data_IF_611192471399
#
_entry.id   IF_611192471399
#
_cell.length_a   1.000
_cell.length_b   1.000
_cell.length_c   1.000
_cell.angle_alpha   90.00
_cell.angle_beta   90.00
_cell.angle_gamma   90.00
#
_symmetry.space_group_name_H-M   'P 1'
#
loop_
_entity.id
_entity.type
_entity.pdbx_description
1 polymer ?
#
# COMPACT_ATOMS: atom_id res chain seq x y z
N UNK A 1 -8.07 44.23 -17.08
CA UNK A 1 -6.79 43.79 -17.35
C UNK A 1 -7.19 42.28 -18.64
N UNK A 2 -6.84 42.06 -19.25
CA UNK A 2 -6.75 41.32 -20.57
C UNK A 2 -6.83 39.95 -19.91
N UNK A 3 -7.92 39.69 -20.64
CA UNK A 3 -8.24 37.90 -20.19
C UNK A 3 -6.67 37.11 -21.11
N UNK A 4 -5.95 36.63 -21.07
CA UNK A 4 -4.95 35.59 -21.64
C UNK A 4 -5.92 35.23 -22.62
N UNK A 5 -5.35 34.64 -23.70
CA UNK A 5 -5.93 34.17 -25.12
C UNK A 5 -6.12 32.81 -24.31
N UNK A 6 -5.33 32.17 -23.36
CA UNK A 6 -5.48 30.51 -23.20
C UNK A 6 -6.79 30.28 -22.14
N UNK A 7 -6.81 31.14 -20.79
CA UNK A 7 -7.99 31.12 -20.31
C UNK A 7 -9.17 31.14 -20.76
N UNK A 8 -9.25 32.19 -21.92
CA UNK A 8 -10.68 31.93 -22.91
C UNK A 8 -10.60 31.07 -23.44
N UNK A 9 -9.64 30.25 -24.51
CA UNK A 9 -9.73 28.60 -24.86
C UNK A 9 -10.02 27.34 -24.25
N UNK A 10 -9.73 27.81 -22.94
CA UNK A 10 -10.08 26.57 -21.64
C UNK A 10 -11.35 26.61 -21.20
N UNK A 11 -11.83 28.05 -21.18
CA UNK A 11 -13.29 28.07 -20.77
C UNK A 11 -14.40 28.34 -22.23
N UNK A 12 -13.74 28.27 -23.20
CA UNK A 12 -14.57 28.22 -24.30
C UNK A 12 -14.71 26.80 -25.15
N UNK A 13 -13.62 25.68 -24.90
CA UNK A 13 -13.42 24.47 -25.33
C UNK A 13 -14.55 23.87 -24.04
N UNK A 14 -14.59 23.87 -23.43
CA UNK A 14 -15.53 23.08 -22.37
C UNK A 14 -17.05 23.98 -22.81
N UNK A 15 -17.07 24.94 -22.93
CA UNK A 15 -18.67 26.08 -23.49
C UNK A 15 -19.00 25.45 -24.46
N UNK A 16 -18.28 24.97 -25.72
CA UNK A 16 -18.68 24.54 -26.93
C UNK A 16 -18.63 23.64 -27.13
N UNK A 17 -18.25 22.44 -26.13
CA UNK A 17 -18.16 21.05 -25.68
C UNK A 17 -19.60 20.93 -25.21
N UNK A 18 -20.32 21.64 -24.42
CA UNK A 18 -20.93 22.01 -23.59
C UNK A 18 -22.46 22.30 -24.47
N UNK A 19 -22.43 23.42 -25.53
CA UNK A 19 -23.65 23.51 -26.42
C UNK A 19 -23.86 22.25 -27.42
N UNK A 20 -22.70 21.86 -27.88
CA UNK A 20 -23.01 20.57 -28.62
C UNK A 20 -24.05 19.52 -28.28
N UNK A 21 -23.99 19.26 -27.24
CA UNK A 21 -24.44 18.30 -26.43
C UNK A 21 -25.99 18.74 -26.02
N UNK A 22 -26.36 20.11 -25.19
CA UNK A 22 -27.50 20.55 -25.63
C UNK A 22 -28.10 20.72 -27.08
N UNK A 23 -27.67 20.84 -27.88
CA UNK A 23 -28.17 20.32 -29.56
C UNK A 23 -28.71 19.13 -30.36
N UNK A 24 -27.83 18.11 -29.52
CA UNK A 24 -28.27 16.94 -29.56
C UNK A 24 -28.98 16.28 -28.34
N UNK A 25 -29.52 17.18 -27.32
CA UNK A 25 -30.78 16.98 -26.30
C UNK A 25 -32.06 17.58 -26.70
N UNK A 26 -31.95 18.72 -27.16
CA UNK A 26 -33.30 19.32 -28.17
C UNK A 26 -33.81 18.81 -29.72
N UNK A 27 -33.49 17.47 -30.07
CA UNK A 27 -33.64 16.81 -30.78
C UNK A 27 -34.70 15.68 -30.14
N UNK A 28 -34.41 15.11 -28.84
CA UNK A 28 -35.23 14.22 -28.42
C UNK A 28 -36.00 14.44 -28.27
N UNK A 29 -36.76 15.05 -27.73
CA UNK A 29 -38.46 15.00 -27.37
C UNK A 29 -39.14 15.64 -28.07
N UNK A 30 -39.62 14.09 -29.06
CA UNK A 30 -40.65 14.01 -29.84
C UNK A 30 -41.60 12.74 -29.02
N UNK A 31 -42.56 13.44 -28.42
CA UNK A 31 -43.26 13.05 -27.30
C UNK A 31 -43.90 11.09 -27.92
N UNK A 32 -43.70 10.41 -26.90
CA UNK A 32 -43.97 8.94 -27.03
C UNK A 32 -45.79 9.18 -26.96
N UNK A 33 -46.12 8.88 -27.74
CA UNK A 33 -47.74 8.07 -28.34
C UNK A 33 -47.92 6.86 -27.88
N UNK A 34 -48.97 6.38 -26.89
CA UNK A 34 -48.58 4.68 -26.81
C UNK A 34 -50.21 4.64 -27.59
N UNK A 35 -50.77 4.97 -28.34
CA UNK A 35 -52.38 4.87 -28.95
C UNK A 35 -52.20 5.11 -30.63
N UNK A 36 -51.67 4.63 -31.23
CA UNK A 36 -51.98 4.62 -32.29
C UNK A 36 -51.39 3.25 -33.08
N UNK A 37 -52.25 2.57 -33.08
CA UNK A 37 -52.15 0.51 -33.89
C UNK A 37 -52.92 1.20 -34.90
N UNK A 38 -52.34 1.30 -36.08
CA UNK A 38 -52.88 0.99 -37.43
C UNK A 38 -51.93 0.00 -38.34
N UNK A 39 -52.44 -0.88 -39.12
CA UNK A 39 -51.87 -1.63 -40.05
C UNK A 39 -51.27 -1.73 -40.97
N UNK A 40 -50.25 -1.97 -41.48
CA UNK A 40 -49.83 -2.17 -43.05
C UNK A 40 -50.53 -1.91 -44.63
N UNK A 41 -49.62 -0.83 -44.73
CA UNK A 41 -49.47 -0.64 -46.39
C UNK A 41 -48.15 -0.48 -46.28
N UNK A 42 -47.85 -0.72 -48.30
CA UNK A 42 -46.05 -0.36 -48.48
C UNK A 42 -45.62 0.57 -48.21
N UNK A 43 -44.11 0.21 -47.73
CA UNK A 43 -43.24 1.30 -47.75
C UNK A 43 -42.35 1.45 -49.37
N UNK A 44 -42.36 2.36 -49.92
CA UNK A 44 -41.71 2.77 -50.53
C UNK A 44 -39.93 2.67 -50.26
N UNK A 45 -38.95 1.88 -51.03
CA UNK A 45 -37.64 1.25 -51.17
C UNK A 45 -37.40 2.90 -50.99
N UNK A 46 -36.77 3.19 -50.75
CA UNK A 46 -35.66 4.46 -50.52
C UNK A 46 -35.69 5.37 -49.14
N UNK A 47 -34.65 4.58 -47.66
CA UNK A 47 -33.96 5.31 -47.43
C UNK A 47 -32.12 5.35 -47.14
N UNK A 48 -31.58 5.35 -48.07
CA UNK A 48 -30.46 5.42 -47.93
C UNK A 48 -29.94 6.39 -47.56
N UNK A 49 -30.11 7.10 -46.11
CA UNK A 49 -29.14 8.31 -45.44
C UNK A 49 -29.76 7.45 -43.91
N UNK A 50 -28.43 7.03 -43.77
CA UNK A 50 -27.77 6.12 -42.43
C UNK A 50 -26.59 7.42 -42.24
N UNK A 51 -26.96 8.55 -42.06
CA UNK A 51 -26.25 9.76 -41.69
C UNK A 51 -25.66 9.04 -39.87
N UNK A 52 -24.60 8.49 -40.11
CA UNK A 52 -24.48 8.30 -38.78
C UNK A 52 -24.31 9.49 -37.81
N UNK A 53 -25.15 9.62 -36.60
CA UNK A 53 -24.97 10.82 -36.14
C UNK A 53 -23.78 10.84 -34.99
N UNK A 54 -22.62 11.26 -35.68
CA UNK A 54 -21.37 11.14 -35.25
C UNK A 54 -21.35 11.84 -34.10
N UNK A 55 -21.41 11.05 -33.08
CA UNK A 55 -21.50 11.59 -31.50
C UNK A 55 -19.90 12.72 -31.27
N UNK A 56 -21.10 13.95 -30.99
CA UNK A 56 -20.11 15.08 -30.88
C UNK A 56 -18.90 15.10 -30.12
N UNK A 57 -17.69 14.76 -30.38
CA UNK A 57 -16.31 14.89 -29.91
C UNK A 57 -16.40 15.07 -28.69
N UNK A 58 -16.38 14.21 -27.67
CA UNK A 58 -16.60 14.58 -26.25
C UNK A 58 -15.14 15.19 -26.08
N UNK A 59 -14.76 16.35 -25.84
CA UNK A 59 -13.47 17.10 -25.52
C UNK A 59 -12.95 16.37 -24.44
N UNK A 60 -11.55 15.30 -25.13
CA UNK A 60 -11.11 14.63 -24.34
C UNK A 60 -9.33 15.31 -23.82
N UNK A 61 -9.79 16.64 -23.56
CA UNK A 61 -8.64 18.04 -23.45
C UNK A 61 -8.24 17.32 -22.12
N UNK A 62 -8.72 16.74 -21.31
CA UNK A 62 -7.69 16.17 -19.81
C UNK A 62 -7.34 14.52 -19.77
N UNK A 63 -8.14 13.96 -20.59
CA UNK A 63 -8.07 12.70 -20.82
C UNK A 63 -6.48 12.83 -21.48
N UNK A 64 -6.30 13.55 -23.08
CA UNK A 64 -4.85 13.37 -23.51
C UNK A 64 -3.54 13.93 -23.18
N UNK A 65 -3.97 14.94 -21.75
CA UNK A 65 -2.79 15.45 -21.20
C UNK A 65 -2.45 14.55 -19.99
N UNK A 66 -3.25 13.57 -19.44
CA UNK A 66 -2.88 12.58 -18.63
C UNK A 66 -1.64 11.60 -18.93
N UNK A 67 -0.62 12.10 -18.20
CA UNK A 67 0.68 11.31 -18.19
C UNK A 67 0.78 10.11 -17.76
N UNK A 68 0.46 9.36 -16.78
CA UNK A 68 0.16 8.51 -16.80
C UNK A 68 -1.06 7.32 -16.33
N UNK A 69 -1.20 6.25 -16.08
CA UNK A 69 -2.30 5.59 -15.75
C UNK A 69 -3.50 6.41 -14.97
N UNK A 70 -2.96 7.02 -13.83
CA UNK A 70 -3.93 7.40 -12.42
C UNK A 70 -4.44 8.62 -12.79
N UNK A 71 -3.44 8.97 -13.41
CA UNK A 71 -3.77 10.64 -14.00
C UNK A 71 -4.98 10.41 -15.40
N UNK A 72 -4.88 9.57 -15.90
CA UNK A 72 -5.83 8.94 -17.06
C UNK A 72 -7.30 8.65 -16.16
N UNK A 73 -6.95 7.77 -15.19
CA UNK A 73 -8.56 7.67 -14.13
C UNK A 73 -9.00 8.78 -14.05
N UNK A 74 -8.45 9.65 -13.06
CA UNK A 74 -8.86 11.29 -12.72
C UNK A 74 -9.44 11.79 -13.82
N UNK A 75 -8.41 11.66 -14.96
CA UNK A 75 -9.25 12.69 -16.25
C UNK A 75 -10.86 12.22 -16.51
N UNK A 76 -10.76 11.02 -16.50
CA UNK A 76 -11.98 10.22 -17.10
C UNK A 76 -13.23 10.62 -16.06
N UNK A 77 -13.20 10.52 -15.28
CA UNK A 77 -14.25 11.07 -14.22
C UNK A 77 -14.37 12.18 -14.15
N UNK A 78 -13.33 13.58 -13.89
CA UNK A 78 -13.23 15.06 -13.62
C UNK A 78 -13.72 16.22 -14.99
N UNK A 79 -13.11 15.17 -16.16
CA UNK A 79 -13.88 16.07 -17.44
C UNK A 79 -15.15 16.02 -17.28
N UNK A 80 -15.88 15.14 -17.14
CA UNK A 80 -17.10 15.26 -17.74
C UNK A 80 -18.06 15.37 -16.63
N UNK A 81 -17.37 15.66 -15.30
CA UNK A 81 -17.51 16.28 -14.44
C UNK A 81 -17.91 18.09 -14.09
N UNK A 82 -17.03 18.05 -14.68
CA UNK A 82 -16.81 20.09 -15.18
C UNK A 82 -17.63 20.19 -15.64
N UNK A 83 -17.79 19.58 -17.26
CA UNK A 83 -19.02 19.56 -18.41
C UNK A 83 -20.10 19.45 -18.06
N UNK A 84 -20.63 18.98 -17.33
CA UNK A 84 -22.00 19.35 -16.64
C UNK A 84 -22.43 19.67 -15.71
N UNK A 85 -21.23 20.59 -14.41
CA UNK A 85 -21.09 21.40 -13.47
C UNK A 85 -21.22 23.16 -14.45
N UNK A 86 -20.37 22.91 -15.26
CA UNK A 86 -20.95 24.10 -16.27
C UNK A 86 -22.21 24.50 -16.92
N UNK A 87 -22.20 23.68 -17.83
CA UNK A 87 -24.24 23.26 -17.95
C UNK A 87 -25.19 23.50 -17.06
N UNK A 88 -25.28 23.23 -15.66
CA UNK A 88 -25.76 23.05 -15.14
C UNK A 88 -26.58 24.61 -15.32
N UNK A 89 -25.84 25.44 -15.16
CA UNK A 89 -26.26 27.02 -15.27
C UNK A 89 -26.22 27.66 -13.70
N UNK A 90 -25.86 26.46 -12.90
CA UNK A 90 -26.51 26.76 -11.30
C UNK A 90 -25.56 27.41 -10.38
N UNK A 91 -24.18 27.65 -11.34
CA UNK A 91 -22.90 28.15 -10.35
C UNK A 91 -23.13 29.83 -10.22
N UNK A 92 -23.01 30.14 -8.78
CA UNK A 92 -22.72 30.99 -8.73
C UNK A 92 -21.08 32.00 -9.00
N UNK A 93 -21.53 33.27 -8.56
CA UNK A 93 -20.15 34.25 -9.94
C UNK A 93 -18.68 33.93 -8.98
N UNK A 94 -18.89 33.21 -7.51
CA UNK A 94 -17.55 32.93 -6.43
C UNK A 94 -17.38 31.42 -6.94
N UNK A 95 -18.09 30.73 -7.21
CA UNK A 95 -17.98 29.13 -7.76
C UNK A 95 -17.39 29.19 -9.21
N UNK A 96 -18.04 30.04 -9.78
CA UNK A 96 -17.02 30.02 -11.26
C UNK A 96 -15.72 30.81 -11.33
N UNK A 97 -15.69 31.62 -10.07
CA UNK A 97 -13.77 32.20 -10.06
C UNK A 97 -12.86 31.29 -9.65
N UNK A 98 -13.66 30.15 -8.45
CA UNK A 98 -12.88 29.31 -7.64
C UNK A 98 -12.70 28.10 -9.05
N UNK A 99 -13.22 28.18 -9.63
CA UNK A 99 -13.16 26.75 -11.18
C UNK A 99 -12.21 27.57 -11.84
N UNK A 100 -12.48 28.63 -12.36
CA UNK A 100 -11.13 29.22 -12.99
C UNK A 100 -9.96 29.04 -12.39
N UNK A 101 -9.34 29.65 -10.87
CA UNK A 101 -8.40 29.67 -10.33
C UNK A 101 -8.25 28.13 -10.63
N UNK A 102 -9.11 27.06 -10.26
CA UNK A 102 -8.49 25.65 -10.46
C UNK A 102 -8.22 25.37 -11.89
N UNK A 103 -9.00 25.43 -12.62
CA UNK A 103 -8.84 25.26 -14.17
C UNK A 103 -6.76 26.13 -14.34
N UNK A 104 -6.55 27.06 -14.36
CA UNK A 104 -5.31 28.01 -14.17
C UNK A 104 -4.25 27.23 -13.40
N UNK A 105 -4.76 26.27 -12.26
CA UNK A 105 -3.82 25.49 -11.82
C UNK A 105 -3.40 24.72 -12.05
N UNK A 106 -4.72 23.87 -12.66
CA UNK A 106 -4.25 22.74 -13.59
C UNK A 106 -3.04 23.01 -14.48
N UNK A 107 -3.25 23.92 -15.26
CA UNK A 107 -2.88 23.97 -16.53
C UNK A 107 -1.13 24.66 -16.27
N UNK A 108 -0.83 25.59 -15.67
CA UNK A 108 -0.09 26.48 -15.30
C UNK A 108 1.06 25.53 -13.88
N UNK A 109 0.64 24.41 -13.21
CA UNK A 109 1.64 23.68 -12.40
C UNK A 109 3.17 23.04 -13.22
N UNK A 110 4.06 23.19 -12.39
CA UNK A 110 5.04 22.58 -13.13
C UNK A 110 4.97 21.14 -13.30
N UNK A 111 5.05 20.67 -14.75
CA UNK A 111 5.02 19.29 -15.31
C UNK A 111 3.32 19.45 -15.85
N UNK A 112 2.84 20.81 -16.10
CA UNK A 112 1.13 20.57 -16.48
C UNK A 112 0.44 19.84 -16.36
N UNK A 113 -0.69 19.74 -16.64
CA UNK A 113 -2.04 18.90 -16.63
C UNK A 113 -2.08 17.57 -16.21
N UNK A 114 -0.94 16.35 -16.80
CA UNK A 114 -0.35 15.30 -15.95
C UNK A 114 0.09 15.34 -14.84
N UNK A 115 0.94 16.32 -14.00
CA UNK A 115 1.44 16.42 -12.97
C UNK A 115 -0.04 16.95 -11.95
N UNK A 116 -0.64 17.34 -12.12
CA UNK A 116 -1.77 18.04 -11.59
C UNK A 116 -2.97 16.48 -11.85
N UNK A 117 -3.15 15.84 -12.50
CA UNK A 117 -4.00 14.98 -12.60
C UNK A 117 -3.33 13.64 -11.94
N UNK A 118 -2.39 13.60 -11.37
CA UNK A 118 -1.05 13.22 -10.22
C UNK A 118 -1.30 13.07 -9.20
N UNK A 119 -1.69 14.68 -9.16
CA UNK A 119 -1.98 14.76 -7.27
C UNK A 119 -3.45 14.99 -6.89
N UNK A 120 -3.85 15.02 -7.73
CA UNK A 120 -5.75 14.56 -8.00
C UNK A 120 -6.08 13.38 -7.48
N UNK A 121 -5.14 12.43 -8.08
CA UNK A 121 -5.45 10.87 -8.31
C UNK A 121 -5.35 9.97 -6.33
N UNK A 122 -4.20 10.94 -5.70
CA UNK A 122 -4.10 10.27 -4.38
C UNK A 122 -3.58 9.06 -4.42
N UNK A 123 -3.14 8.86 -5.55
CA UNK A 123 -1.94 7.49 -5.45
C UNK A 123 -1.50 6.97 -4.50
N UNK A 124 -0.89 7.98 -3.06
CA UNK A 124 -0.43 7.67 -2.15
C UNK A 124 -1.17 6.59 -1.08
N UNK A 125 -2.36 6.73 -1.22
CA UNK A 125 -3.59 6.14 -0.56
C UNK A 125 -3.33 4.36 -0.42
N UNK A 126 -2.81 4.30 -2.53
CA UNK A 126 -2.67 2.87 -2.21
C UNK A 126 -1.43 2.08 -2.11
N UNK A 127 -0.69 2.51 -1.91
CA UNK A 127 0.78 2.62 -1.13
C UNK A 127 0.59 1.91 0.11
N UNK A 128 -0.40 2.65 1.11
CA UNK A 128 -0.34 2.25 2.49
C UNK A 128 -0.62 0.90 3.11
N UNK A 129 -1.17 0.12 1.79
CA UNK A 129 -0.88 -1.19 1.69
C UNK A 129 0.23 -1.96 1.92
N UNK A 130 0.98 -1.87 0.99
CA UNK A 130 2.22 -2.33 0.64
C UNK A 130 2.83 -1.94 1.73
N UNK A 131 3.63 -0.73 2.19
CA UNK A 131 4.21 -0.35 3.43
C UNK A 131 3.54 -1.07 4.74
N UNK A 132 2.37 -1.16 4.91
CA UNK A 132 1.98 -1.76 6.12
C UNK A 132 2.30 -3.16 6.50
N UNK A 133 2.41 -4.20 4.50
CA UNK A 133 2.72 -5.55 4.39
C UNK A 133 4.09 -5.53 4.82
N UNK A 134 4.75 -4.52 4.32
CA UNK A 134 6.16 -4.86 4.63
C UNK A 134 6.74 -5.02 6.03
N UNK A 135 6.10 -3.69 7.07
CA UNK A 135 6.24 -3.72 7.99
C UNK A 135 6.26 -5.14 9.05
N UNK A 136 4.90 -5.23 8.59
CA UNK A 136 4.49 -6.84 9.47
C UNK A 136 5.15 -8.02 8.75
N UNK A 137 5.46 -7.90 7.57
CA UNK A 137 6.66 -8.79 7.32
C UNK A 137 8.60 -8.80 8.13
N UNK A 138 8.88 -7.41 8.09
CA UNK A 138 9.72 -7.64 9.38
C UNK A 138 9.58 -7.64 10.87
N UNK A 139 8.44 -7.28 10.85
CA UNK A 139 7.90 -8.22 12.26
C UNK A 139 7.76 -9.74 12.34
N UNK A 140 7.11 -10.20 11.39
CA UNK A 140 7.83 -11.99 11.11
C UNK A 140 9.06 -12.21 11.39
N UNK A 141 10.18 -11.93 10.54
CA UNK A 141 11.32 -12.03 10.09
C UNK A 141 12.11 -12.07 11.44
N UNK A 142 12.09 -10.85 12.46
CA UNK A 142 12.32 -10.67 13.79
C UNK A 142 12.27 -11.45 14.80
N UNK A 143 10.58 -12.37 15.10
CA UNK A 143 9.79 -13.29 15.42
C UNK A 143 10.80 -14.46 15.01
N UNK A 144 10.62 -14.55 13.60
CA UNK A 144 11.57 -15.89 13.27
C UNK A 144 13.03 -16.11 13.67
N UNK A 145 13.54 -14.87 13.45
CA UNK A 145 14.82 -14.60 14.09
C UNK A 145 15.43 -15.22 15.61
N UNK A 146 14.15 -14.64 16.14
CA UNK A 146 14.18 -15.54 17.71
C UNK A 146 14.01 -16.46 17.51
N UNK A 147 12.96 -17.34 16.77
CA UNK A 147 13.07 -18.78 17.04
C UNK A 147 13.86 -19.61 15.94
N UNK A 148 14.78 -18.79 15.98
CA UNK A 148 15.96 -19.79 15.15
C UNK A 148 17.13 -19.77 16.41
N UNK A 149 17.12 -19.07 17.48
CA UNK A 149 18.25 -18.56 18.20
C UNK A 149 17.65 -19.58 20.07
N UNK A 150 16.08 -19.88 20.04
CA UNK A 150 15.89 -20.65 21.14
C UNK A 150 16.80 -22.08 21.15
N UNK A 151 17.10 -21.05 22.66
CA UNK A 151 17.41 -23.22 23.53
C UNK A 151 16.72 -24.12 23.44
N UNK A 152 17.29 -25.36 23.49
CA UNK A 152 16.64 -26.56 23.54
C UNK A 152 16.79 -27.67 24.85
N UNK A 153 16.60 -26.37 25.64
CA UNK A 153 16.64 -26.84 27.54
C UNK A 153 15.64 -26.45 27.78
N UNK A 154 15.04 -27.05 29.16
CA UNK A 154 13.29 -27.45 29.52
C UNK A 154 12.94 -26.19 29.87
N UNK A 155 13.82 -24.95 30.39
CA UNK A 155 13.41 -23.69 30.78
C UNK A 155 11.99 -22.88 30.22
N UNK A 156 11.63 -22.52 31.26
CA UNK A 156 11.30 -20.64 30.39
C UNK A 156 11.83 -19.76 29.60
N UNK A 157 11.97 -19.13 28.55
CA UNK A 157 12.16 -18.18 27.94
C UNK A 157 11.24 -16.54 28.47
N UNK A 158 12.15 -15.64 28.49
CA UNK A 158 11.68 -14.06 28.57
C UNK A 158 12.65 -13.75 27.35
N UNK A 159 12.03 -13.09 26.37
CA UNK A 159 12.79 -12.12 25.50
C UNK A 159 12.42 -10.64 25.55
N UNK A 160 12.98 -9.73 25.09
CA UNK A 160 12.45 -8.42 24.95
C UNK A 160 13.20 -7.96 23.40
N UNK A 161 12.75 -7.38 22.81
CA UNK A 161 13.24 -6.77 21.32
C UNK A 161 12.97 -5.38 21.27
N UNK A 162 13.88 -4.54 20.67
CA UNK A 162 13.71 -3.03 20.57
C UNK A 162 14.44 -3.03 18.74
N UNK A 163 13.44 -2.41 17.83
CA UNK A 163 13.48 -2.81 16.78
C UNK A 163 13.31 -1.40 15.70
N UNK A 164 14.00 -1.35 15.03
CA UNK A 164 14.11 0.01 14.18
C UNK A 164 14.19 -0.50 12.69
N UNK A 165 12.91 -0.02 11.58
CA UNK A 165 13.25 -0.44 10.43
C UNK A 165 13.13 0.39 9.47
N UNK A 166 13.67 0.93 8.10
CA UNK A 166 13.16 1.57 7.43
C UNK A 166 13.28 1.46 5.93
N UNK A 167 12.52 1.53 5.40
CA UNK A 167 12.45 0.84 3.58
C UNK A 167 11.89 2.02 2.68
N UNK A 168 11.74 1.53 1.67
CA UNK A 168 10.88 2.17 0.37
C UNK A 168 10.20 1.88 -0.67
N UNK A 169 9.35 2.45 -0.99
CA UNK A 169 8.40 1.73 -2.47
C UNK A 169 8.68 2.67 -3.65
N UNK A 170 9.51 2.10 -4.56
CA UNK A 170 9.60 2.96 -5.30
C UNK A 170 8.44 3.96 -6.56
N UNK A 171 8.49 4.47 -7.37
CA UNK A 171 7.48 5.04 -8.03
C UNK A 171 7.53 4.35 -9.23
N UNK A 172 6.30 4.31 -9.50
CA UNK A 172 5.78 3.05 -10.46
C UNK A 172 4.69 3.73 -11.01
N UNK A 173 4.16 3.87 -12.39
CA UNK A 173 2.67 3.79 -12.72
C UNK A 173 1.82 5.03 -12.35
N UNK A 174 2.84 6.10 -11.94
CA UNK A 174 1.83 7.02 -11.92
C UNK A 174 1.66 6.88 -10.46
N UNK A 175 2.01 6.64 -9.82
CA UNK A 175 2.23 6.21 -8.43
C UNK A 175 3.55 7.17 -7.49
N UNK A 176 3.41 7.67 -6.79
CA UNK A 176 4.70 8.66 -5.93
C UNK A 176 5.64 7.71 -5.59
N UNK A 177 5.69 6.33 -5.52
CA UNK A 177 6.68 5.55 -3.95
C UNK A 177 6.26 6.30 -2.66
N UNK A 178 6.98 5.54 -1.90
CA UNK A 178 6.56 5.86 -0.20
C UNK A 178 7.89 5.57 0.44
N UNK A 179 8.71 5.68 1.08
CA UNK A 179 9.24 5.52 2.30
C UNK A 179 8.72 5.78 3.85
N UNK A 180 9.08 4.80 3.89
CA UNK A 180 8.79 3.99 5.68
C UNK A 180 9.89 4.03 6.46
N UNK A 181 9.42 4.41 8.11
CA UNK A 181 10.14 4.55 9.30
C UNK A 181 10.08 4.10 10.21
N UNK A 182 9.99 2.68 10.90
CA UNK A 182 9.20 1.88 11.94
C UNK A 182 10.05 1.81 13.18
N UNK A 183 9.72 1.87 13.77
CA UNK A 183 9.86 1.56 15.62
C UNK A 183 9.51 0.98 16.58
N UNK A 184 9.73 -0.18 17.19
CA UNK A 184 9.10 -0.70 18.33
C UNK A 184 9.85 -1.91 18.96
N UNK A 185 8.42 -2.09 19.65
CA UNK A 185 9.01 -3.36 21.50
C UNK A 185 8.61 -4.38 20.87
N UNK A 186 9.26 -5.62 21.29
CA UNK A 186 8.27 -6.95 20.95
C UNK A 186 8.50 -7.18 22.29
N UNK A 187 7.32 -7.97 22.61
CA UNK A 187 7.81 -8.91 23.76
C UNK A 187 7.28 -10.27 23.95
N UNK A 188 8.20 -11.46 24.65
CA UNK A 188 7.51 -12.66 24.33
C UNK A 188 8.20 -13.75 25.48
N UNK A 189 7.25 -14.71 25.84
CA UNK A 189 7.74 -15.80 26.74
C UNK A 189 7.27 -17.67 26.22
N UNK A 190 8.09 -18.33 26.52
CA UNK A 190 7.79 -19.76 25.07
C UNK A 190 7.99 -20.60 26.84
N UNK A 191 7.69 -22.01 26.21
CA UNK A 191 7.97 -22.60 27.47
C UNK A 191 8.29 -24.50 26.52
N UNK A 192 8.83 -25.05 27.27
CA UNK A 192 9.45 -26.48 26.52
C UNK A 192 7.93 -27.11 26.97
N UNK A 193 7.11 -27.57 25.79
CA UNK A 193 5.70 -28.72 26.30
C UNK A 193 6.86 -30.27 26.53
N UNK A 194 7.51 -30.28 26.10
CA UNK A 194 8.19 -31.68 25.84
C UNK A 194 9.73 -31.57 25.08
N UNK A 195 10.23 -32.83 25.25
CA UNK A 195 11.73 -32.69 24.85
C UNK A 195 11.88 -32.26 23.47
N UNK A 196 11.17 -32.07 22.32
CA UNK A 196 11.07 -31.86 21.18
C UNK A 196 10.81 -30.19 21.02
N UNK A 197 8.92 -29.86 21.34
CA UNK A 197 8.13 -29.09 21.25
C UNK A 197 8.72 -27.71 22.66
N UNK A 198 8.41 -26.54 22.03
CA UNK A 198 8.35 -25.48 22.75
C UNK A 198 7.67 -24.50 22.10
N UNK A 199 6.62 -23.74 22.76
CA UNK A 199 5.41 -23.20 22.49
C UNK A 199 5.67 -21.95 23.17
N UNK A 200 5.11 -20.36 22.39
CA UNK A 200 5.07 -19.18 23.14
C UNK A 200 4.10 -18.44 22.60
N UNK A 201 4.10 -17.12 23.25
CA UNK A 201 3.28 -15.93 22.85
C UNK A 201 4.01 -14.74 22.61
N UNK A 202 3.75 -13.99 21.94
CA UNK A 202 4.60 -12.50 21.84
C UNK A 202 3.56 -11.42 21.90
N UNK A 203 3.63 -10.10 22.56
CA UNK A 203 3.28 -9.17 22.09
C UNK A 203 3.96 -8.42 21.68
N UNK A 204 3.59 -6.71 20.72
CA UNK A 204 4.51 -5.97 20.31
C UNK A 204 3.49 -4.62 20.05
N UNK A 205 4.71 -3.24 20.49
CA UNK A 205 3.70 -1.66 20.13
C UNK A 205 4.70 -1.39 19.05
N UNK A 206 4.18 -1.44 17.87
CA UNK A 206 5.10 -0.53 16.72
C UNK A 206 4.19 1.13 16.56
N UNK A 207 5.37 2.06 15.58
CA UNK A 207 4.96 3.21 15.25
C UNK A 207 5.46 3.54 14.10
N UNK A 208 5.10 3.54 13.23
CA UNK A 208 5.48 3.88 11.67
C UNK A 208 5.01 5.33 10.57
N UNK A 209 5.87 5.78 10.50
CA UNK A 209 5.83 7.40 9.79
C UNK A 209 5.96 6.62 8.25
N UNK A 210 5.14 7.06 7.38
CA UNK A 210 5.01 7.01 6.20
C UNK A 210 5.00 8.31 5.24
N UNK A 211 6.12 8.18 4.44
CA UNK A 211 6.65 9.75 3.61
C UNK A 211 6.07 9.72 2.04
N UNK A 212 5.89 10.22 1.42
CA UNK A 212 5.92 10.56 0.05
C UNK A 212 5.67 11.94 -0.40
N UNK A 213 5.86 11.97 -1.67
CA UNK A 213 5.82 14.16 -2.39
C UNK A 213 4.34 14.03 -2.05
N UNK A 214 4.48 15.12 -1.25
CA UNK A 214 2.89 16.24 -0.64
C UNK A 214 2.05 14.81 0.24
N UNK A 215 2.39 14.33 0.81
CA UNK A 215 1.95 13.15 1.06
C UNK A 215 2.71 12.36 2.87
N UNK A 216 2.36 12.70 3.63
CA UNK A 216 2.43 12.09 5.11
C UNK A 216 1.73 10.99 5.98
N UNK A 217 1.74 9.76 6.61
CA UNK A 217 0.92 8.70 7.00
C UNK A 217 1.64 8.52 8.60
N UNK A 218 0.98 8.48 9.59
CA UNK A 218 1.26 8.31 10.67
C UNK A 218 0.42 6.55 11.14
N UNK A 219 0.80 5.41 11.20
CA UNK A 219 0.71 4.27 11.83
C UNK A 219 0.87 4.11 13.05
N UNK A 220 -0.18 3.51 14.05
CA UNK A 220 0.27 2.90 15.51
C UNK A 220 -0.26 1.65 15.64
N UNK A 221 0.50 0.62 15.84
CA UNK A 221 0.06 -0.63 15.48
C UNK A 221 0.16 -1.70 16.69
N UNK A 222 -0.65 -1.98 17.20
CA UNK A 222 -0.54 -3.57 18.30
C UNK A 222 -0.52 -4.62 17.81
N UNK A 223 0.38 -5.64 18.19
CA UNK A 223 0.50 -6.88 17.56
C UNK A 223 0.39 -8.38 18.44
N UNK A 224 -0.21 -9.06 18.32
CA UNK A 224 -0.39 -10.20 19.02
C UNK A 224 -0.12 -11.17 18.20
N UNK A 225 0.57 -12.56 19.14
CA UNK A 225 1.48 -13.49 18.08
C UNK A 225 1.35 -14.68 18.61
N UNK A 226 1.37 -15.88 18.36
CA UNK A 226 1.74 -16.94 18.85
C UNK A 226 2.67 -18.01 18.30
N UNK A 227 3.35 -18.70 18.52
CA UNK A 227 4.88 -19.81 18.09
C UNK A 227 4.60 -20.84 18.68
N UNK A 228 5.32 -21.84 17.54
CA UNK A 228 5.75 -23.09 18.27
C UNK A 228 7.39 -23.52 17.64
N UNK A 229 8.43 -24.09 18.12
CA UNK A 229 9.28 -24.41 17.57
C UNK A 229 9.25 -25.98 17.86
N UNK A 230 9.60 -27.13 16.72
CA UNK A 230 9.82 -28.37 17.32
C UNK A 230 11.49 -28.29 16.93
N UNK A 231 12.33 -29.14 17.54
CA UNK A 231 13.20 -29.81 17.35
C UNK A 231 13.59 -30.96 17.53
N UNK A 232 13.88 -31.97 16.54
CA UNK A 232 13.87 -33.32 16.90
C UNK A 232 15.76 -33.84 15.64
N UNK A 233 16.68 -34.03 16.70
CA UNK A 233 18.17 -33.85 15.88
C UNK A 233 18.39 -32.93 14.76
N UNK A 234 19.24 -32.88 13.91
CA UNK A 234 18.71 -31.63 12.99
C UNK A 234 18.03 -30.74 12.36
N UNK A 235 16.78 -31.69 12.47
CA UNK A 235 15.43 -31.22 11.75
C UNK A 235 14.98 -30.11 13.05
N UNK A 236 14.61 -28.80 12.38
CA UNK A 236 13.77 -27.94 12.95
C UNK A 236 12.69 -26.93 12.38
N UNK A 237 11.85 -27.38 12.96
CA UNK A 237 10.38 -26.77 12.60
C UNK A 237 9.87 -25.68 13.16
N UNK A 238 9.61 -24.17 12.71
CA UNK A 238 9.25 -22.70 13.12
C UNK A 238 8.20 -22.54 12.84
N UNK A 239 7.25 -22.53 13.73
CA UNK A 239 5.73 -21.69 13.37
C UNK A 239 5.44 -20.81 14.01
N UNK A 240 4.64 -19.27 13.18
CA UNK A 240 4.07 -18.01 13.73
C UNK A 240 3.13 -18.06 13.50
N UNK A 241 1.70 -17.27 14.20
CA UNK A 241 1.11 -16.68 13.94
C UNK A 241 1.01 -15.28 14.06
N UNK A 242 0.64 -14.05 13.77
CA UNK A 242 0.44 -13.04 14.12
C UNK A 242 -0.55 -12.05 13.52
N UNK A 243 -1.68 -11.58 14.72
CA UNK A 243 -2.63 -10.63 14.34
C UNK A 243 -2.12 -9.04 14.49
N UNK A 244 -1.86 -8.13 14.03
CA UNK A 244 -1.86 -7.26 14.17
C UNK A 244 -3.23 -6.09 13.93
N UNK A 245 -3.52 -4.85 14.56
CA UNK A 245 -4.25 -3.98 14.44
C UNK A 245 -3.46 -1.97 14.07
N UNK A 246 -4.28 -1.68 13.36
CA UNK A 246 -3.69 -0.34 12.81
C UNK A 246 -4.28 0.24 12.79
N UNK A 247 -4.38 1.63 13.63
CA UNK A 247 -4.67 3.10 13.47
C UNK A 247 -3.87 3.65 12.75
N UNK A 248 -4.39 4.31 11.69
CA UNK A 248 -3.86 5.14 10.69
C UNK A 248 -4.09 6.51 10.73
N UNK A 249 -3.45 7.56 10.38
CA UNK A 249 -3.90 9.30 9.88
C UNK A 249 -2.83 9.43 8.75
N UNK A 250 -3.66 10.14 7.66
CA UNK A 250 -2.70 10.39 6.67
C UNK A 250 -3.14 12.02 6.60
N UNK A 251 -2.26 12.85 5.68
CA UNK A 251 -2.20 14.32 5.33
C UNK A 251 -1.82 13.92 4.00
N UNK A 252 -2.63 14.61 3.03
CA UNK A 252 -2.10 15.18 1.91
C UNK A 252 -2.39 16.26 1.31
N UNK A 253 -1.58 16.86 0.07
CA UNK A 253 -1.43 18.31 0.29
C UNK A 253 -1.59 18.38 -1.60
N UNK A 254 -2.70 19.30 -1.96
CA UNK A 254 -2.99 19.38 -3.10
C UNK A 254 -2.50 20.86 -3.48
N UNK A 255 -1.59 21.09 -4.11
CA UNK A 255 -0.92 22.43 -4.75
C UNK A 255 -1.23 22.82 -6.25
N UNK A 256 -1.77 23.01 -6.62
CA UNK A 256 -2.06 23.47 -8.21
C UNK A 256 -2.00 24.84 -8.04
N UNK A 257 -0.57 25.92 -8.20
CA UNK A 257 -0.11 27.22 -8.34
C UNK A 257 -0.91 27.81 -6.99
N UNK A 258 -1.99 29.00 -7.38
CA UNK A 258 -2.58 29.63 -6.09
C UNK A 258 -3.72 28.39 -5.65
N UNK A 259 -4.31 27.45 -5.79
CA UNK A 259 -5.05 26.63 -5.35
C UNK A 259 -4.53 25.53 -4.68
N UNK A 260 -4.72 25.53 -3.33
CA UNK A 260 -3.98 24.92 -2.38
C UNK A 260 -4.84 24.14 -1.22
N UNK A 261 -4.56 22.70 -0.62
CA UNK A 261 -5.18 21.88 0.13
C UNK A 261 -4.52 21.36 0.83
N UNK A 262 -4.88 21.47 2.11
CA UNK A 262 -4.77 20.08 2.92
C UNK A 262 -5.47 19.57 3.81
N UNK A 263 -5.47 17.78 3.00
CA UNK A 263 -6.49 17.35 2.92
C UNK A 263 -5.65 15.84 4.62
N UNK A 264 -7.22 15.96 5.24
CA UNK A 264 -6.41 14.99 6.02
C UNK A 264 -7.16 13.45 6.14
N UNK A 265 -7.04 12.51 6.80
CA UNK A 265 -7.88 11.66 6.85
C UNK A 265 -7.39 10.39 8.43
N UNK A 266 -8.14 9.69 8.65
CA UNK A 266 -8.26 8.89 9.71
C UNK A 266 -8.75 7.25 9.14
N UNK A 267 -8.28 5.64 9.14
CA UNK A 267 -8.54 5.06 9.03
C UNK A 267 -8.24 3.67 9.85
N UNK A 268 -8.49 2.32 9.98
CA UNK A 268 -8.46 0.94 10.60
C UNK A 268 -7.78 0.50 9.89
N UNK A 269 -7.20 -0.24 10.40
CA UNK A 269 -6.58 -1.54 9.22
C UNK A 269 -6.05 -2.84 10.46
N UNK A 270 -6.45 -4.11 9.70
CA UNK A 270 -5.85 -5.59 10.35
C UNK A 270 -4.93 -6.31 9.55
N UNK A 271 -3.75 -6.60 9.82
CA UNK A 271 -2.83 -7.86 9.33
C UNK A 271 -3.23 -8.94 10.00
N UNK A 272 -3.01 -9.53 9.55
CA UNK A 272 -3.02 -11.17 9.23
C UNK A 272 -1.88 -11.92 9.09
N UNK A 273 -1.01 -12.66 10.02
CA UNK A 273 0.25 -13.30 9.22
C UNK A 273 0.74 -14.71 9.91
N UNK A 274 0.63 -15.47 9.00
CA UNK A 274 0.98 -17.02 9.21
C UNK A 274 2.47 -17.18 8.48
N UNK A 275 3.07 -18.11 9.40
CA UNK A 275 4.71 -18.53 8.40
C UNK A 275 5.08 -19.85 9.25
N UNK A 276 5.98 -20.68 8.56
CA UNK A 276 6.33 -21.67 9.02
C UNK A 276 7.65 -21.88 8.16
N UNK A 277 8.53 -22.16 8.82
CA UNK A 277 10.00 -22.90 8.32
C UNK A 277 10.65 -24.30 8.97
N UNK A 278 10.61 -24.66 7.90
CA UNK A 278 11.60 -26.32 8.07
C UNK A 278 13.03 -25.55 7.76
N UNK A 279 13.97 -25.94 8.34
CA UNK A 279 15.68 -25.96 8.70
C UNK A 279 15.97 -27.44 8.96
N UNK A 280 17.41 -27.57 8.24
CA UNK A 280 17.99 -28.84 8.28
C UNK A 280 19.59 -28.74 9.02
N UNK A 281 19.64 -28.64 10.43
CA UNK A 281 20.87 -28.56 10.82
C UNK A 281 22.48 -28.98 10.18
N UNK A 282 23.52 -29.01 9.76
CA UNK A 282 24.19 -29.66 9.50
C UNK A 282 25.52 -28.79 9.83
N UNK A 283 26.92 -29.57 10.38
CA UNK A 283 27.77 -29.41 11.08
C UNK A 283 27.97 -29.96 12.50
N UNK A 284 28.93 -28.88 13.04
CA UNK A 284 29.38 -29.47 14.48
C UNK A 284 28.80 -28.45 15.50
N UNK A 285 28.50 -28.57 17.11
CA UNK A 285 28.17 -27.77 17.91
C UNK A 285 29.12 -26.16 18.00
N UNK A 286 30.28 -25.91 16.92
CA UNK A 286 30.84 -24.68 17.29
C UNK A 286 30.58 -24.15 15.95
N UNK A 287 30.40 -24.96 14.57
CA UNK A 287 30.01 -24.55 13.54
C UNK A 287 28.48 -24.92 12.69
N UNK A 288 27.84 -24.28 12.26
CA UNK A 288 26.42 -25.01 11.67
C UNK A 288 26.30 -24.10 10.64
N UNK A 289 26.10 -24.96 9.64
CA UNK A 289 25.59 -24.75 8.34
C UNK A 289 23.76 -25.25 8.41
N UNK A 290 22.70 -24.11 8.20
CA UNK A 290 21.41 -24.71 7.95
C UNK A 290 20.63 -24.72 6.63
N UNK A 291 20.60 -25.49 5.82
CA UNK A 291 19.57 -25.38 4.67
C UNK A 291 18.25 -24.79 5.91
N UNK A 292 17.35 -23.75 4.90
CA UNK A 292 16.19 -23.70 5.19
C UNK A 292 15.14 -23.92 4.00
N UNK A 293 13.74 -24.14 4.47
CA UNK A 293 12.68 -23.42 3.35
C UNK A 293 11.19 -23.31 4.01
N UNK A 294 10.70 -22.28 4.02
CA UNK A 294 9.63 -21.33 4.57
C UNK A 294 8.20 -21.30 3.37
N UNK A 295 7.12 -21.09 4.33
CA UNK A 295 6.10 -20.78 3.30
C UNK A 295 5.57 -19.18 4.35
N UNK A 296 4.95 -18.57 3.54
CA UNK A 296 4.36 -17.01 4.34
C UNK A 296 2.85 -17.25 4.03
N UNK A 297 2.01 -16.41 4.62
CA UNK A 297 0.76 -16.20 4.19
C UNK A 297 0.59 -14.85 5.03
N UNK A 298 -0.14 -13.84 4.22
CA UNK A 298 -0.26 -12.11 4.69
C UNK A 298 -1.58 -11.96 4.02
N UNK A 299 -2.48 -11.41 4.81
CA UNK A 299 -3.46 -10.79 4.97
C UNK A 299 -3.61 -9.35 5.15
N UNK A 300 -3.72 -8.12 4.36
CA UNK A 300 -3.94 -6.97 4.81
C UNK A 300 -5.22 -6.71 4.34
N UNK A 301 -6.12 -6.30 5.54
CA UNK A 301 -7.23 -5.37 4.99
C UNK A 301 -7.34 -3.43 5.90
N UNK A 302 -8.05 -2.84 5.37
CA UNK A 302 -7.86 -1.11 5.29
C UNK A 302 -9.44 -1.25 5.24
N UNK A 303 -10.42 -1.00 6.11
CA UNK A 303 -11.53 0.13 6.13
C UNK A 303 -11.74 1.29 5.22
N UNK A 304 -12.61 1.49 4.60
CA UNK A 304 -13.01 2.50 3.62
C UNK A 304 -12.53 3.84 4.66
N UNK A 305 -12.27 5.36 4.47
CA UNK A 305 -12.51 6.41 4.96
C UNK A 305 -12.15 7.15 4.11
N UNK A 306 -12.64 8.69 4.38
CA UNK A 306 -12.99 9.76 4.22
C UNK A 306 -11.82 10.77 4.69
N UNK A 307 -11.27 11.67 3.49
CA UNK A 307 -10.71 12.98 3.58
C UNK A 307 -11.08 13.79 4.00
N UNK A 308 -10.87 15.13 4.35
CA UNK A 308 -11.81 16.42 5.18
C UNK A 308 -10.50 17.21 4.78
N UNK A 309 -10.95 17.92 4.42
CA UNK A 309 -9.98 19.82 4.42
C UNK A 309 -9.94 20.46 3.10
N UNK A 310 -10.84 20.29 1.95
CA UNK A 310 -11.06 20.59 0.59
C UNK A 310 -12.05 20.31 0.09
N UNK A 311 -12.13 21.03 -1.52
CA UNK A 311 -13.12 19.90 -2.57
C UNK A 311 -12.55 19.10 -3.18
N UNK A 312 -11.11 18.75 -3.07
CA UNK A 312 -10.28 17.44 -3.89
C UNK A 312 -10.26 16.11 -2.56
N UNK A 313 -11.29 16.45 -1.48
CA UNK A 313 -10.80 15.38 -0.27
C UNK A 313 -11.70 13.96 -0.75
N UNK A 314 -10.51 12.63 -0.86
CA UNK A 314 -11.12 12.34 -1.25
C UNK A 314 -12.14 11.15 -0.62
N UNK A 315 -13.02 10.66 -0.74
CA UNK A 315 -13.43 9.15 -0.29
C UNK A 315 -12.52 7.86 -0.51
N UNK A 316 -12.04 7.28 -0.20
CA UNK A 316 -11.40 6.15 0.00
C UNK A 316 -11.71 4.56 -0.44
N UNK A 317 -12.00 3.93 -0.79
CA UNK A 317 -12.61 2.46 -0.91
C UNK A 317 -12.00 1.22 -0.10
N UNK A 318 -12.23 0.77 0.72
CA UNK A 318 -11.93 -0.38 1.49
C UNK A 318 -10.73 -0.61 0.48
N UNK A 319 -9.98 -1.73 1.51
CA UNK A 319 -8.38 -2.20 0.38
C UNK A 319 -8.22 -3.40 0.94
N UNK A 320 -8.50 -4.52 0.62
CA UNK A 320 -7.60 -5.78 0.62
C UNK A 320 -6.45 -6.62 -0.20
N UNK A 321 -5.15 -6.87 0.61
CA UNK A 321 -4.32 -7.79 -0.64
C UNK A 321 -3.78 -8.91 0.52
N UNK A 322 -3.68 -10.20 -0.04
CA UNK A 322 -3.54 -10.97 0.11
C UNK A 322 -2.36 -12.12 -0.66
N UNK A 323 -1.06 -12.42 -0.03
CA UNK A 323 -0.26 -13.12 -0.19
C UNK A 323 0.01 -13.91 0.38
N UNK A 324 0.50 -15.17 -0.61
CA UNK A 324 1.48 -16.28 0.09
C UNK A 324 2.76 -16.17 -0.72
N UNK A 325 3.74 -16.49 0.19
CA UNK A 325 5.49 -16.58 -0.41
C UNK A 325 6.02 -17.97 0.08
N UNK A 326 6.74 -17.97 -0.58
CA UNK A 326 8.05 -19.20 -0.42
C UNK A 326 9.16 -18.62 -0.34
N UNK A 327 10.03 -18.72 0.92
CA UNK A 327 11.70 -18.72 0.97
C UNK A 327 12.76 -19.91 1.01
N UNK A 328 13.39 -19.94 0.59
CA UNK A 328 14.65 -20.91 0.55
C UNK A 328 16.03 -19.88 0.73
N UNK A 329 16.48 -20.76 1.88
CA UNK A 329 17.84 -20.03 1.98
C UNK A 329 18.75 -20.66 2.97
N UNK A 330 19.90 -20.26 3.14
CA UNK A 330 21.01 -20.82 3.92
C UNK A 330 21.04 -20.21 5.15
N UNK A 331 21.46 -20.35 6.28
CA UNK A 331 22.14 -19.93 7.65
C UNK A 331 23.42 -20.48 7.98
N UNK A 332 24.60 -19.57 8.63
CA UNK A 332 25.53 -20.00 9.02
C UNK A 332 25.70 -19.68 10.25
N UNK A 333 26.22 -19.91 11.54
CA UNK A 333 26.88 -19.43 12.50
C UNK A 333 27.80 -20.32 13.30
N UNK A 334 28.44 -19.47 13.91
CA UNK A 334 29.70 -20.45 14.93
C UNK A 334 29.58 -19.51 16.08
N UNK A 335 29.79 -20.83 16.97
CA UNK A 335 30.01 -20.01 18.63
C UNK A 335 31.55 -20.48 19.18
N UNK A 336 32.05 -19.35 19.23
CA UNK A 336 32.95 -18.87 19.97
C UNK A 336 32.95 -18.68 21.57
N UNK A 337 33.40 -19.77 22.48
CA UNK A 337 33.22 -20.00 23.65
C UNK A 337 34.63 -19.08 24.17
N UNK A 338 34.50 -18.61 25.61
CA UNK A 338 35.34 -17.76 26.14
C UNK A 338 35.34 -18.05 27.38
N UNK A 339 34.35 -19.20 27.69
CA UNK A 339 34.27 -19.82 29.29
C UNK A 339 33.46 -20.95 29.15
N UNK A 340 32.75 -21.59 30.52
CA UNK A 340 31.59 -22.08 30.59
C UNK A 340 30.23 -21.09 30.46
N UNK A 341 30.21 -20.28 30.70
CA UNK A 341 29.38 -19.09 30.56
C UNK A 341 28.71 -18.33 29.86
N UNK A 342 30.40 -17.76 29.19
CA UNK A 342 29.95 -16.71 28.45
C UNK A 342 30.83 -17.43 26.82
N UNK A 343 29.53 -16.83 26.01
CA UNK A 343 29.82 -17.47 24.14
C UNK A 343 29.61 -16.49 23.48
N UNK A 344 29.97 -16.04 22.16
CA UNK A 344 29.47 -15.09 20.92
C UNK A 344 29.14 -16.35 20.06
N UNK A 345 28.14 -15.83 19.28
CA UNK A 345 27.74 -16.24 18.21
C UNK A 345 26.89 -15.92 17.53
N UNK A 346 28.47 -15.50 16.31
CA UNK A 346 28.07 -14.35 14.71
C UNK A 346 27.35 -15.61 14.04
N UNK A 347 26.11 -15.01 12.94
CA UNK A 347 25.52 -15.49 12.51
C UNK A 347 25.17 -14.63 11.38
N UNK A 348 25.05 -15.52 9.99
CA UNK A 348 24.51 -14.91 8.94
C UNK A 348 23.34 -15.50 8.15
N UNK A 349 22.70 -15.15 7.75
CA UNK A 349 22.01 -15.99 6.60
C UNK A 349 21.48 -15.29 5.44
N UNK A 350 21.02 -15.72 4.55
CA UNK A 350 20.40 -15.49 2.89
C UNK A 350 19.42 -16.24 2.85
N UNK A 351 18.25 -15.69 2.32
CA UNK A 351 17.46 -16.38 1.83
C UNK A 351 16.83 -15.48 0.57
N UNK A 352 16.17 -16.22 -0.28
CA UNK A 352 15.71 -15.71 -1.54
C UNK A 352 14.32 -16.26 -1.07
N UNK A 353 13.10 -15.17 -1.77
CA UNK A 353 11.74 -15.15 -0.82
C UNK A 353 11.03 -14.92 -2.50
N UNK A 354 9.84 -15.60 -3.14
CA UNK A 354 8.99 -15.86 -4.01
C UNK A 354 7.42 -15.52 -3.32
N UNK A 355 6.89 -14.43 -4.09
CA UNK A 355 5.72 -13.99 -3.88
C UNK A 355 4.43 -14.06 -4.51
N UNK A 356 3.37 -14.87 -4.13
CA UNK A 356 2.40 -15.50 -5.17
C UNK A 356 1.21 -14.32 -5.16
N UNK A 357 0.34 -14.57 -5.93
CA UNK A 357 -0.85 -13.86 -5.48
C UNK A 357 -0.98 -12.64 -6.43
N UNK A 358 -1.52 -11.91 -5.47
CA UNK A 358 -1.85 -10.13 -6.11
C UNK A 358 -0.92 -9.64 -6.03
N UNK A 359 -0.01 -8.95 -6.76
CA UNK A 359 1.18 -8.14 -6.09
C UNK A 359 0.39 -6.44 -6.29
N UNK A 360 -0.47 -6.49 -7.14
CA UNK A 360 -0.79 -4.72 -7.89
C UNK A 360 -1.55 -4.27 -6.40
N UNK A 361 -0.90 -3.53 -6.18
CA UNK A 361 -1.95 -2.32 -5.25
C UNK A 361 -2.56 -1.35 -5.84
N UNK A 362 -4.11 -1.67 -5.48
CA UNK A 362 -5.13 -0.94 -6.01
C UNK A 362 -6.26 -0.41 -4.85
N UNK A 363 -6.54 0.53 -4.92
CA UNK A 363 -7.80 1.09 -4.40
C UNK A 363 -8.95 1.71 -5.00
N UNK A 364 -10.01 1.91 -4.55
CA UNK A 364 -10.95 2.84 -5.10
C UNK A 364 -11.40 4.11 -4.36
N UNK A 365 -11.22 5.13 -5.40
CA UNK A 365 -11.40 6.66 -4.65
C UNK A 365 -12.73 7.55 -5.49
N UNK A 366 -13.59 8.10 -4.74
CA UNK A 366 -14.40 9.20 -5.38
C UNK A 366 -14.18 10.52 -4.34
N UNK A 367 -14.25 11.71 -5.31
CA UNK A 367 -14.70 13.51 -4.42
C UNK A 367 -16.05 13.28 -3.49
N UNK A 368 -15.80 13.48 -2.58
CA UNK A 368 -16.80 13.45 -1.22
C UNK A 368 -17.29 14.75 -1.49
N UNK A 369 -16.90 15.81 -1.59
CA UNK A 369 -17.35 17.32 -2.10
C UNK A 369 -18.92 17.20 -2.87
N UNK A 370 -19.03 16.62 -4.19
CA UNK A 370 -19.91 16.44 -5.25
C UNK A 370 -20.52 15.27 -5.52
N UNK A 371 -20.65 14.92 -4.32
CA UNK A 371 -21.73 12.97 -4.30
C UNK A 371 -22.65 13.47 -5.71
N UNK A 372 -22.59 12.22 -6.44
CA UNK A 372 -23.48 11.89 -7.58
C UNK A 372 -22.60 12.67 -8.77
N UNK A 373 -22.44 13.59 -8.73
CA UNK A 373 -21.18 14.53 -10.13
C UNK A 373 -20.20 14.13 -10.42
N UNK A 374 -19.34 13.75 -9.51
CA UNK A 374 -18.29 12.60 -10.27
C UNK A 374 -18.41 10.99 -9.60
N UNK A 375 -17.98 10.45 -10.74
CA UNK A 375 -17.83 8.80 -10.35
C UNK A 375 -16.32 8.95 -9.80
N UNK A 376 -16.91 7.56 -9.57
CA UNK A 376 -15.32 6.67 -8.38
C UNK A 376 -14.60 6.12 -9.91
N UNK A 377 -13.19 6.21 -9.27
CA UNK A 377 -11.85 5.98 -10.12
C UNK A 377 -10.71 4.65 -9.21
N UNK A 378 -10.44 4.38 -10.11
CA UNK A 378 -9.57 3.47 -9.40
C UNK A 378 -8.30 3.57 -9.53
N UNK A 379 -7.31 3.63 -8.69
CA UNK A 379 -5.74 4.32 -9.05
C UNK A 379 -4.67 2.94 -7.94
N UNK A 380 -3.98 3.45 -8.99
CA UNK A 380 -2.58 2.02 -8.57
C UNK A 380 -1.56 2.62 -8.14
N UNK A 381 -0.84 1.80 -6.64
CA UNK A 381 -0.25 2.11 -6.22
C UNK A 381 1.30 1.45 -6.54
N UNK A 382 2.65 1.32 -6.19
CA UNK A 382 3.56 0.74 -6.06
C UNK A 382 3.09 -0.71 -6.09
N UNK A 383 3.38 -2.02 -6.76
CA UNK A 383 3.18 -3.59 -7.05
C UNK A 383 4.15 -3.82 -6.12
N UNK A 384 4.00 -4.67 -4.98
CA UNK A 384 4.66 -5.26 -4.16
C UNK A 384 6.13 -6.33 -5.25
N UNK A 385 7.22 -7.02 -4.40
CA UNK A 385 8.04 -7.68 -5.18
C UNK A 385 7.57 -9.05 -5.32
N UNK A 386 7.79 -9.69 -6.64
CA UNK A 386 7.46 -11.20 -6.80
C UNK A 386 8.75 -11.92 -6.04
N UNK A 387 9.93 -11.06 -6.55
CA UNK A 387 11.40 -11.75 -5.92
C UNK A 387 11.98 -10.69 -4.83
N UNK A 388 12.27 -11.61 -4.09
CA UNK A 388 13.45 -10.45 -2.60
C UNK A 388 14.49 -11.22 -2.29
N UNK A 389 15.28 -10.54 -2.26
CA UNK A 389 16.73 -11.21 -1.78
C UNK A 389 16.81 -10.71 -0.13
N UNK A 390 16.52 -11.97 1.24
CA UNK A 390 17.09 -11.42 2.17
C UNK A 390 18.23 -11.59 2.98
N UNK A 391 18.55 -11.14 3.54
CA UNK A 391 19.66 -10.98 3.78
C UNK A 391 20.06 -10.49 5.62
N UNK A 392 20.64 -11.18 6.39
CA UNK A 392 20.21 -11.17 8.32
C UNK A 392 21.77 -11.13 8.79
N UNK A 393 22.37 -10.54 9.56
CA UNK A 393 23.57 -10.87 10.21
C UNK A 393 23.72 -9.88 11.71
N UNK A 394 23.77 -11.10 12.55
CA UNK A 394 24.11 -10.99 13.66
C UNK A 394 24.95 -11.82 14.41
N UNK A 395 24.57 -10.78 15.89
CA UNK A 395 25.29 -11.50 17.24
C UNK A 395 24.93 -11.59 18.54
N UNK A 396 25.10 -12.82 18.86
CA UNK A 396 24.37 -13.29 20.11
C UNK A 396 25.46 -13.32 21.41
N UNK A 397 25.53 -12.62 21.82
CA UNK A 397 26.64 -12.79 23.41
C UNK A 397 25.63 -13.69 24.47
N UNK A 398 25.84 -14.56 25.02
CA UNK A 398 25.44 -15.07 26.39
C UNK A 398 26.63 -14.30 27.60
N UNK A 399 26.04 -14.00 28.52
CA UNK A 399 26.47 -13.20 29.58
C UNK A 399 26.43 -14.04 30.80
N UNK A 400 25.42 -15.25 30.95
CA UNK A 400 25.75 -16.54 32.27
C UNK A 400 24.59 -17.69 31.11
N UNK A 401 24.27 -18.43 31.70
CA UNK A 401 23.21 -19.83 31.77
C UNK A 401 22.01 -18.59 31.35
N UNK A 402 21.83 -17.42 31.85
CA UNK A 402 20.58 -17.33 32.17
C UNK A 402 20.20 -16.14 31.15
N UNK A 403 21.33 -15.40 30.67
CA UNK A 403 21.06 -13.94 30.09
C UNK A 403 22.00 -14.12 28.84
N UNK A 404 21.17 -13.67 27.56
CA UNK A 404 21.62 -13.30 26.21
C UNK A 404 21.20 -11.95 25.82
N UNK A 405 22.54 -11.53 25.18
CA UNK A 405 22.01 -10.27 24.68
C UNK A 405 22.38 -10.21 22.92
N UNK A 406 21.48 -10.15 21.68
CA UNK A 406 21.78 -10.06 21.10
C UNK A 406 21.60 -8.56 20.16
N UNK A 407 21.98 -8.61 18.83
CA UNK A 407 21.77 -7.71 17.83
C UNK A 407 21.83 -8.24 16.71
N UNK A 408 20.70 -7.97 15.39
CA UNK A 408 20.59 -8.22 14.17
C UNK A 408 20.22 -7.57 13.12
N UNK A 409 21.09 -7.12 12.51
CA UNK A 409 21.52 -6.74 11.05
C UNK A 409 20.46 -7.04 10.24
N UNK A 410 19.31 -6.54 9.50
CA UNK A 410 18.13 -7.31 8.31
C UNK A 410 18.31 -5.92 7.24
N UNK A 411 18.09 -6.72 6.05
CA UNK A 411 17.91 -6.19 4.64
C UNK A 411 17.66 -7.44 3.62
N UNK A 412 16.76 -6.56 3.18
CA UNK A 412 15.41 -6.78 2.24
C UNK A 412 15.43 -6.09 0.56
N UNK A 413 15.71 -6.52 -0.17
CA UNK A 413 16.17 -5.82 -1.80
C UNK A 413 14.84 -6.85 -2.58
N UNK A 414 14.43 -6.14 -3.20
CA UNK A 414 13.64 -6.10 -4.36
C UNK A 414 13.47 -5.06 -5.93
N UNK A 415 12.86 -5.60 -6.82
CA UNK A 415 13.11 -4.89 -7.84
C UNK A 415 12.25 -3.30 -7.36
N UNK A 416 11.26 -3.10 -6.68
CA UNK A 416 10.28 -2.10 -6.29
C UNK A 416 10.39 -1.54 -4.84
N UNK A 417 11.19 -2.36 -4.07
CA UNK A 417 11.20 -2.16 -2.41
C UNK A 417 12.41 -2.79 -1.99
N UNK A 418 13.05 -1.67 -1.05
CA UNK A 418 14.58 -2.00 -0.23
C UNK A 418 13.98 -2.00 1.07
N UNK A 419 14.25 -2.53 2.24
CA UNK A 419 13.68 -2.43 3.41
C UNK A 419 15.16 -3.11 3.96
N UNK A 420 14.97 -2.46 5.17
CA UNK A 420 16.37 -2.71 6.64
C UNK A 420 16.18 -2.44 7.84
N UNK A 421 16.45 -3.35 8.36
CA UNK A 421 16.63 -3.24 10.04
C UNK A 421 17.41 -3.39 10.94
N UNK A 422 17.06 -2.98 12.10
CA UNK A 422 18.41 -2.98 13.41
C UNK A 422 17.56 -3.88 14.44
N UNK A 423 17.56 -4.96 15.13
CA UNK A 423 17.03 -5.23 16.55
C UNK A 423 17.94 -5.53 17.72
N UNK A 424 18.09 -4.99 18.55
CA UNK A 424 18.45 -5.13 19.59
C UNK A 424 17.65 -6.19 20.72
N UNK A 425 18.25 -7.35 21.15
CA UNK A 425 17.60 -8.20 21.61
C UNK A 425 17.82 -8.70 23.25
N UNK A 426 17.48 -8.76 24.56
CA UNK A 426 17.27 -9.62 25.64
C UNK A 426 16.78 -10.34 25.67
N UNK A 427 17.14 -11.63 26.22
CA UNK A 427 16.42 -13.27 26.79
C UNK A 427 17.12 -13.01 27.91
N UNK A 428 16.26 -13.89 28.55
CA UNK A 428 16.35 -14.71 29.83
C UNK A 428 15.30 -16.02 29.92
N UNK A 429 16.72 -16.94 30.72
CA UNK A 429 15.92 -18.44 30.91
C UNK A 429 15.29 -18.42 32.58
N UNK A 430 14.14 -19.17 32.43
CA UNK A 430 14.34 -19.14 33.95
C UNK A 430 12.83 -20.32 34.52
#
# INVERSE_FOLDING_TARGET
>A
MPFTQHKLAFVIALALSAASLQSAQARGDIGYNPYAFQPYDALPDEWDDESEIEAAPVDNYLTQRATSHNGLQVAKVLEPALIRLLESGKLTSEQIKALEKFGDGLEKQPGGIGASLEQLAGSQNANLAGATQNTTQQLSNQLLSTLRTLPTDDNGHFWVHGVGNGGSLDKQGGSAGLKHDTHGLLLGADWAVDHAWRVGVMGAKSSSNLNAQRFSADLDSWHLGGYAVRTDGPLALRLGAIYSDHAGRNKRNVNLLDYKEQLKGSYNAQSQTLFSELGYQLGSADVSVEPFAGIGFQRYHRDSFKETGGLTALNVGAQTQQNLSSTFGLRLATVYRFDRQISLTPHLSTGWKHLYGEVDSKVRHSYGTLPGLIDGFTVKGTSLDRNSLDIQAGLDLALSAQHTLGLTYSAQAGTNSRNQGLMGQWRMSF
#
